data_IF_727041433028
#
_entry.id   IF_727041433028
#
_cell.length_a   1.000
_cell.length_b   1.000
_cell.length_c   1.000
_cell.angle_alpha   90.00
_cell.angle_beta   90.00
_cell.angle_gamma   90.00
#
_symmetry.space_group_name_H-M   'P 1'
#
loop_
_entity.id
_entity.type
_entity.pdbx_description
1 polymer ?
#
# COMPACT_ATOMS: atom_id res chain seq x y z
N UNK A 1 -56.95 16.59 39.67
CA UNK A 1 -57.05 16.62 37.64
C UNK A 1 -57.64 15.93 36.85
N UNK A 2 -58.49 15.38 37.61
CA UNK A 2 -59.27 14.09 36.66
C UNK A 2 -60.93 14.54 36.36
N UNK A 3 -61.33 15.44 36.86
CA UNK A 3 -62.67 15.99 36.61
C UNK A 3 -63.16 16.49 35.28
N UNK A 4 -61.86 16.13 34.48
CA UNK A 4 -62.06 17.19 32.71
C UNK A 4 -62.44 16.33 31.65
N UNK A 5 -62.30 14.72 31.61
CA UNK A 5 -62.41 14.02 30.45
C UNK A 5 -63.36 13.57 29.85
N UNK A 6 -64.56 13.45 30.63
CA UNK A 6 -65.92 12.67 30.55
C UNK A 6 -66.53 13.43 29.63
N UNK A 7 -66.60 15.26 29.63
CA UNK A 7 -66.91 15.83 28.49
C UNK A 7 -66.95 15.60 27.12
N UNK A 8 -65.59 15.67 26.97
CA UNK A 8 -64.99 15.40 25.40
C UNK A 8 -65.26 14.07 24.90
N UNK A 9 -65.46 12.94 26.01
CA UNK A 9 -65.35 11.59 25.48
C UNK A 9 -67.18 11.78 24.93
N UNK A 10 -68.05 12.28 25.27
CA UNK A 10 -69.48 12.23 25.07
C UNK A 10 -69.46 13.48 23.53
N UNK A 11 -68.83 14.31 23.69
CA UNK A 11 -68.88 14.97 22.58
C UNK A 11 -67.73 14.61 21.50
N UNK A 12 -66.66 13.84 21.07
CA UNK A 12 -66.28 12.83 20.59
C UNK A 12 -67.33 11.78 20.10
N UNK A 13 -68.09 11.05 21.17
CA UNK A 13 -69.49 10.22 20.23
C UNK A 13 -70.31 10.69 19.67
N UNK A 14 -70.99 12.37 20.14
CA UNK A 14 -71.41 13.11 19.03
C UNK A 14 -71.10 13.11 17.43
N UNK A 15 -70.08 13.46 17.68
CA UNK A 15 -69.23 13.72 16.59
C UNK A 15 -69.19 12.81 15.47
N UNK A 16 -68.70 11.16 16.22
CA UNK A 16 -68.97 10.22 15.21
C UNK A 16 -69.76 9.93 14.86
N UNK A 17 -71.53 10.20 15.20
CA UNK A 17 -72.50 9.53 14.84
C UNK A 17 -72.83 10.58 13.69
N UNK A 18 -72.57 12.05 13.16
CA UNK A 18 -73.01 12.51 12.64
C UNK A 18 -72.13 12.41 11.50
N UNK A 19 -70.87 11.61 11.17
CA UNK A 19 -70.28 11.40 9.68
C UNK A 19 -70.87 10.55 9.15
N UNK A 20 -71.18 10.89 7.87
CA UNK A 20 -71.49 9.99 6.97
C UNK A 20 -70.86 8.71 6.49
N UNK A 21 -71.10 7.44 7.09
CA UNK A 21 -70.16 6.28 7.04
C UNK A 21 -69.63 6.07 5.92
N UNK A 22 -70.10 6.41 4.50
CA UNK A 22 -69.46 6.30 3.00
C UNK A 22 -68.47 7.08 3.29
N UNK A 23 -68.33 8.25 3.84
CA UNK A 23 -66.95 9.34 4.06
C UNK A 23 -65.71 8.45 4.79
N UNK A 24 -66.45 7.94 5.92
CA UNK A 24 -65.13 7.41 6.68
C UNK A 24 -64.66 5.83 6.25
N UNK A 25 -65.24 5.54 5.23
CA UNK A 25 -64.69 3.95 4.87
C UNK A 25 -63.72 4.11 4.12
N UNK A 26 -63.42 5.26 3.36
CA UNK A 26 -62.49 5.44 2.46
C UNK A 26 -61.01 5.48 2.87
N UNK A 27 -61.05 6.70 3.68
CA UNK A 27 -59.62 6.56 4.66
C UNK A 27 -59.40 5.26 5.58
N UNK A 28 -60.26 4.92 5.94
CA UNK A 28 -60.11 3.62 7.14
C UNK A 28 -59.41 2.47 6.02
N UNK A 29 -60.25 1.95 5.03
CA UNK A 29 -59.72 1.10 3.38
C UNK A 29 -58.22 1.43 3.75
N UNK A 30 -57.98 2.69 3.18
CA UNK A 30 -56.25 3.44 2.84
C UNK A 30 -55.78 3.33 4.35
N UNK A 31 -55.83 3.12 5.13
CA UNK A 31 -55.32 3.22 6.44
C UNK A 31 -55.03 1.23 6.55
N UNK A 32 -55.73 0.65 6.96
CA UNK A 32 -55.62 -0.75 6.73
C UNK A 32 -55.07 -1.50 5.47
N UNK A 33 -55.13 -1.10 3.87
CA UNK A 33 -54.49 -1.27 3.22
C UNK A 33 -53.25 -0.80 3.34
N UNK A 34 -52.53 0.26 3.77
CA UNK A 34 -51.16 0.61 4.01
C UNK A 34 -50.82 0.07 5.27
N UNK A 35 -51.50 -0.21 6.35
CA UNK A 35 -50.66 -1.10 7.52
C UNK A 35 -50.45 -2.89 7.32
N UNK A 36 -51.93 -2.68 5.90
CA UNK A 36 -51.61 -4.64 5.43
C UNK A 36 -50.09 -4.32 4.37
N UNK A 37 -49.68 -3.35 3.83
CA UNK A 37 -48.59 -3.03 2.95
C UNK A 37 -47.68 -3.19 4.33
N UNK A 38 -47.27 -2.53 5.06
CA UNK A 38 -46.18 -2.49 5.83
C UNK A 38 -45.96 -3.66 6.54
N UNK A 39 -47.07 -4.90 6.94
CA UNK A 39 -46.71 -5.87 7.41
C UNK A 39 -46.21 -7.01 6.46
N UNK A 40 -46.94 -7.06 5.56
CA UNK A 40 -46.28 -7.99 4.38
C UNK A 40 -44.85 -7.71 4.27
N UNK A 41 -44.53 -6.04 4.08
CA UNK A 41 -42.71 -5.64 3.63
C UNK A 41 -42.00 -6.44 4.91
N UNK A 42 -42.27 -6.62 6.03
CA UNK A 42 -41.83 -6.86 7.65
C UNK A 42 -42.08 -8.11 7.02
N UNK A 43 -42.53 -8.56 6.63
CA UNK A 43 -42.96 -10.45 6.76
C UNK A 43 -41.68 -10.68 5.54
N UNK A 44 -41.59 -10.18 4.37
CA UNK A 44 -40.54 -10.50 3.56
C UNK A 44 -39.62 -9.90 3.44
N UNK A 45 -39.22 -8.91 4.49
CA UNK A 45 -37.54 -8.85 4.74
C UNK A 45 -37.32 -9.75 5.98
N UNK A 46 -37.93 -10.63 6.31
CA UNK A 46 -37.95 -11.74 7.34
C UNK A 46 -37.68 -12.92 6.69
N UNK A 47 -38.05 -13.45 5.74
CA UNK A 47 -38.01 -14.35 4.51
C UNK A 47 -36.30 -14.59 4.30
N UNK A 48 -35.81 -13.37 3.84
CA UNK A 48 -34.42 -13.10 3.29
C UNK A 48 -33.86 -13.94 4.27
N UNK A 49 -32.71 -14.86 4.04
CA UNK A 49 -31.76 -15.53 4.85
C UNK A 49 -30.91 -14.29 5.04
N UNK A 50 -30.87 -14.13 6.27
CA UNK A 50 -29.47 -13.56 6.93
C UNK A 50 -28.22 -13.99 6.06
N UNK A 51 -27.40 -13.39 5.08
CA UNK A 51 -25.50 -13.83 5.02
C UNK A 51 -25.29 -14.72 6.15
N UNK A 52 -24.89 -15.74 6.39
CA UNK A 52 -24.47 -16.69 7.36
C UNK A 52 -22.75 -16.03 7.17
N UNK A 53 -22.46 -15.51 7.79
CA UNK A 53 -21.15 -15.35 8.06
C UNK A 53 -20.35 -16.86 8.72
N UNK A 54 -19.63 -17.40 8.11
CA UNK A 54 -19.18 -18.61 8.48
C UNK A 54 -18.64 -18.90 9.40
N UNK A 55 -19.05 -18.70 11.01
CA UNK A 55 -18.23 -18.88 12.20
C UNK A 55 -17.56 -20.21 12.14
N UNK A 56 -16.56 -19.99 12.03
CA UNK A 56 -15.41 -21.48 12.06
C UNK A 56 -15.65 -21.57 13.45
N UNK A 57 -16.35 -22.65 13.81
CA UNK A 57 -16.12 -23.39 14.96
C UNK A 57 -15.19 -24.65 14.91
N UNK A 58 -13.92 -24.53 16.08
CA UNK A 58 -13.12 -25.42 16.02
C UNK A 58 -13.79 -26.22 17.10
N UNK A 59 -14.39 -28.08 16.15
CA UNK A 59 -14.58 -28.56 17.36
C UNK A 59 -13.60 -29.57 17.32
N UNK A 60 -13.13 -29.63 18.57
CA UNK A 60 -11.68 -30.68 19.27
C UNK A 60 -13.11 -31.75 19.47
N UNK A 61 -12.78 -32.94 19.00
CA UNK A 61 -13.84 -34.63 19.40
C UNK A 61 -13.07 -34.34 20.75
N UNK A 62 -13.42 -34.15 21.82
CA UNK A 62 -13.73 -34.55 22.79
C UNK A 62 -14.00 -35.99 23.23
N UNK A 63 -13.08 -36.96 22.82
CA UNK A 63 -13.76 -38.37 23.16
C UNK A 63 -13.98 -38.35 24.84
N UNK A 64 -15.42 -38.95 25.20
CA UNK A 64 -15.31 -39.08 26.84
C UNK A 64 -14.62 -39.90 27.22
N UNK A 65 -13.12 -40.10 27.81
CA UNK A 65 -12.93 -40.85 28.66
C UNK A 65 -12.79 -40.96 30.06
N UNK A 66 -13.68 -41.76 30.26
CA UNK A 66 -13.93 -42.25 32.15
C UNK A 66 -13.17 -41.77 32.79
N UNK A 67 -13.24 -41.07 34.10
CA UNK A 67 -12.74 -40.10 34.83
C UNK A 67 -12.57 -41.30 35.68
N UNK A 68 -10.84 -41.40 35.56
CA UNK A 68 -10.20 -42.09 36.87
C UNK A 68 -8.76 -41.84 37.18
N UNK A 69 -8.63 -40.87 37.21
CA UNK A 69 -6.71 -40.68 37.71
C UNK A 69 -6.40 -39.27 36.53
N UNK A 70 -6.50 -38.18 38.20
CA UNK A 70 -5.45 -37.11 37.43
C UNK A 70 -4.18 -37.18 37.17
N UNK A 71 -4.20 -37.75 35.50
CA UNK A 71 -2.65 -37.63 34.95
C UNK A 71 -2.70 -36.44 35.07
N UNK A 72 -1.63 -36.00 35.85
CA UNK A 72 -0.79 -35.02 35.73
C UNK A 72 0.03 -35.21 34.48
N UNK A 73 -0.66 -35.08 33.51
CA UNK A 73 0.57 -34.56 32.17
C UNK A 73 0.98 -33.35 32.16
N UNK A 74 2.39 -33.05 32.79
CA UNK A 74 3.18 -32.46 32.57
C UNK A 74 3.48 -31.95 30.98
N UNK A 75 2.81 -31.03 30.71
CA UNK A 75 2.84 -30.39 29.19
C UNK A 75 4.60 -30.26 29.09
N UNK A 76 5.41 -30.20 30.21
CA UNK A 76 6.91 -29.62 29.58
C UNK A 76 7.36 -31.47 29.56
N UNK A 77 6.89 -33.07 29.88
CA UNK A 77 7.48 -33.69 29.53
C UNK A 77 7.05 -34.01 28.00
N UNK A 78 5.92 -33.69 27.16
CA UNK A 78 5.39 -34.20 25.80
C UNK A 78 6.14 -33.01 25.18
N UNK A 79 6.51 -31.84 25.63
CA UNK A 79 7.04 -30.68 24.41
C UNK A 79 9.16 -31.38 24.55
N UNK A 80 9.36 -32.46 25.04
CA UNK A 80 10.96 -33.03 25.14
C UNK A 80 10.68 -34.07 23.79
N UNK A 81 9.23 -34.73 23.82
CA UNK A 81 9.15 -36.03 22.96
C UNK A 81 8.70 -35.00 21.70
N UNK A 82 9.12 -34.51 21.35
CA UNK A 82 8.97 -33.31 19.57
C UNK A 82 8.12 -34.23 18.73
N UNK A 83 7.08 -34.43 19.33
CA UNK A 83 6.37 -35.34 18.53
C UNK A 83 5.86 -34.66 17.42
N UNK A 84 6.17 -33.52 16.91
CA UNK A 84 5.78 -32.53 15.39
C UNK A 84 6.84 -32.44 14.64
N UNK A 85 8.36 -33.22 15.82
CA UNK A 85 9.70 -33.15 15.19
C UNK A 85 10.13 -31.81 15.82
N UNK A 86 11.36 -31.65 16.00
CA UNK A 86 11.97 -30.26 16.83
C UNK A 86 11.90 -29.22 15.55
N UNK A 87 11.74 -27.97 15.72
CA UNK A 87 11.94 -26.82 14.90
C UNK A 87 13.82 -26.55 14.83
N UNK A 88 14.51 -27.33 14.37
CA UNK A 88 15.82 -27.02 13.84
C UNK A 88 16.27 -26.26 12.85
N UNK A 89 15.98 -24.80 12.74
CA UNK A 89 16.22 -24.08 12.07
C UNK A 89 18.23 -24.31 11.68
N UNK A 90 17.77 -25.46 11.20
CA UNK A 90 19.26 -25.38 10.04
C UNK A 90 19.25 -24.32 9.69
N UNK A 91 19.60 -23.47 9.55
CA UNK A 91 19.92 -22.16 8.82
C UNK A 91 20.44 -23.19 7.31
N UNK A 92 19.31 -22.94 6.68
CA UNK A 92 19.64 -23.78 5.44
C UNK A 92 19.16 -22.58 4.96
N UNK A 93 20.91 -21.71 4.76
CA UNK A 93 21.42 -20.87 3.80
C UNK A 93 21.21 -21.73 2.19
N UNK A 94 19.99 -21.40 2.18
CA UNK A 94 19.72 -21.52 0.77
C UNK A 94 20.14 -20.18 0.64
N UNK A 95 21.11 -20.03 -0.37
CA UNK A 95 21.33 -18.89 -0.21
C UNK A 95 20.53 -18.11 -1.34
N UNK A 96 20.25 -17.00 -0.59
CA UNK A 96 18.47 -16.08 -1.15
C UNK A 96 18.50 -16.19 -2.43
N UNK A 97 17.50 -16.99 -2.31
CA UNK A 97 17.08 -17.20 -4.00
C UNK A 97 16.67 -15.44 -4.16
N UNK A 98 18.04 -15.07 -4.94
CA UNK A 98 17.97 -14.09 -5.89
C UNK A 98 16.76 -13.48 -5.99
N UNK A 99 15.74 -12.74 -5.32
CA UNK A 99 14.94 -12.01 -5.57
C UNK A 99 14.96 -11.45 -6.68
N UNK A 100 14.51 -11.94 -7.81
CA UNK A 100 14.54 -11.43 -9.29
C UNK A 100 13.81 -10.23 -9.20
N UNK A 101 14.80 -8.99 -8.37
CA UNK A 101 14.31 -7.64 -7.75
C UNK A 101 14.10 -6.64 -9.11
N UNK A 102 13.97 -7.52 -10.28
CA UNK A 102 14.01 -6.52 -11.40
C UNK A 102 13.44 -7.44 -12.90
N UNK A 103 12.38 -7.48 -12.97
CA UNK A 103 11.25 -8.42 -13.99
C UNK A 103 10.77 -7.07 -14.70
N UNK A 104 11.31 -7.12 -16.23
CA UNK A 104 10.41 -5.73 -16.71
C UNK A 104 9.20 -6.22 -16.79
N UNK A 105 8.43 -4.72 -16.74
CA UNK A 105 6.68 -4.78 -16.79
C UNK A 105 6.61 -5.91 -17.80
N UNK A 106 5.28 -6.82 -17.80
CA UNK A 106 4.58 -7.82 -18.71
C UNK A 106 4.25 -6.70 -20.06
N UNK A 107 4.18 -7.21 -20.97
CA UNK A 107 3.60 -7.14 -22.25
C UNK A 107 2.30 -7.59 -22.73
N UNK A 108 2.15 -8.82 -22.00
CA UNK A 108 0.88 -9.38 -22.36
C UNK A 108 -0.49 -8.51 -21.85
N UNK A 109 -1.71 -8.23 -22.35
CA UNK A 109 -3.26 -8.23 -22.62
C UNK A 109 -3.74 -8.33 -21.44
N UNK A 110 -3.21 -8.80 -20.32
CA UNK A 110 -3.86 -8.90 -19.13
C UNK A 110 -3.36 -8.04 -18.06
N UNK A 111 -4.76 -7.98 -16.76
CA UNK A 111 -4.78 -7.25 -15.67
C UNK A 111 -5.09 -7.68 -14.36
N UNK A 112 -4.58 -7.65 -13.58
CA UNK A 112 -4.01 -8.27 -12.31
C UNK A 112 -5.34 -7.41 -11.07
N UNK A 113 -6.12 -8.27 -10.75
CA UNK A 113 -7.52 -7.45 -9.90
C UNK A 113 -7.57 -7.73 -8.53
N UNK A 114 -6.64 -8.66 -8.17
CA UNK A 114 -6.63 -9.44 -6.80
C UNK A 114 -5.43 -9.88 -6.41
N UNK A 115 -4.81 -9.77 -5.47
CA UNK A 115 -3.94 -11.35 -5.24
C UNK A 115 -3.96 -11.47 -3.43
N UNK A 116 -3.59 -12.34 -3.33
CA UNK A 116 -2.77 -12.97 -1.98
C UNK A 116 -1.77 -13.48 -1.40
N UNK A 117 -0.92 -12.63 -1.13
CA UNK A 117 0.44 -13.21 -0.84
C UNK A 117 0.55 -13.44 0.73
N UNK A 118 1.77 -14.76 0.80
CA UNK A 118 2.00 -14.72 2.13
C UNK A 118 3.29 -14.40 2.84
N UNK A 119 3.75 -13.42 3.81
CA UNK A 119 4.43 -12.72 3.93
C UNK A 119 5.76 -13.77 4.36
N UNK A 120 7.28 -13.77 3.54
CA UNK A 120 8.24 -14.68 3.48
C UNK A 120 8.00 -15.88 3.07
N UNK A 121 6.55 -16.14 1.84
CA UNK A 121 6.45 -17.47 1.00
C UNK A 121 5.97 -16.48 -0.20
N UNK A 122 6.68 -16.22 -1.27
CA UNK A 122 5.87 -15.56 -2.29
C UNK A 122 5.48 -16.46 -3.41
N UNK A 123 6.01 -17.95 -3.30
CA UNK A 123 5.20 -18.86 -3.53
C UNK A 123 4.40 -19.61 -3.41
N UNK A 124 3.44 -19.04 -1.97
CA UNK A 124 2.11 -19.77 -1.35
C UNK A 124 0.85 -19.17 -1.61
N UNK A 125 1.33 -17.57 -2.86
CA UNK A 125 0.38 -16.75 -3.11
C UNK A 125 -0.63 -17.36 -4.30
N UNK A 126 -1.94 -16.25 -4.06
CA UNK A 126 -2.69 -17.01 -5.30
C UNK A 126 -2.73 -15.45 -5.90
N UNK A 127 -3.35 -15.31 -7.13
CA UNK A 127 -4.16 -14.17 -8.23
C UNK A 127 -5.17 -14.29 -8.66
N UNK A 128 -5.52 -13.20 -9.12
CA UNK A 128 -6.90 -12.60 -9.62
C UNK A 128 -6.45 -12.29 -10.93
N UNK A 129 -6.76 -12.82 -12.21
CA UNK A 129 -6.19 -12.31 -13.29
C UNK A 129 -7.31 -12.38 -14.46
N UNK A 130 -7.30 -11.02 -14.89
CA UNK A 130 -8.67 -10.82 -15.78
C UNK A 130 -7.84 -10.79 -17.17
N UNK A 131 -7.93 -11.49 -18.58
CA UNK A 131 -8.34 -11.26 -19.70
C UNK A 131 -9.36 -11.18 -20.26
N UNK A 132 -9.63 -10.33 -21.40
CA UNK A 132 -10.15 -9.81 -22.37
C UNK A 132 -11.61 -10.14 -21.93
N UNK A 133 -11.82 -9.42 -20.61
CA UNK A 133 -13.16 -9.30 -19.52
C UNK A 133 -13.39 -10.60 -18.74
N UNK A 134 -12.59 -11.92 -18.65
CA UNK A 134 -12.96 -13.14 -18.49
C UNK A 134 -11.88 -12.56 -17.19
N UNK A 135 -12.21 -12.88 -15.62
CA UNK A 135 -11.56 -12.72 -14.87
C UNK A 135 -11.47 -14.31 -14.01
N UNK A 136 -9.73 -14.99 -13.98
CA UNK A 136 -9.72 -16.46 -13.13
C UNK A 136 -9.33 -16.56 -12.04
N UNK A 137 -8.59 -17.48 -11.22
CA UNK A 137 -7.99 -17.47 -10.05
C UNK A 137 -6.78 -17.82 -10.55
N UNK A 138 -5.75 -17.85 -10.53
CA UNK A 138 -4.32 -18.77 -10.71
C UNK A 138 -3.42 -18.62 -9.28
N UNK A 139 -3.21 -20.29 -8.87
CA UNK A 139 -2.14 -20.41 -8.07
C UNK A 139 -0.42 -20.12 -8.72
N UNK A 140 0.09 -20.08 -7.67
CA UNK A 140 1.91 -19.91 -8.51
C UNK A 140 2.16 -21.54 -8.55
N UNK A 141 2.97 -21.52 -9.62
CA UNK A 141 3.00 -22.57 -11.12
C UNK A 141 1.86 -22.69 -11.99
N UNK A 142 0.54 -22.04 -12.02
CA UNK A 142 -0.58 -21.97 -12.90
C UNK A 142 0.16 -21.55 -14.49
N UNK A 143 -0.80 -22.08 -15.36
CA UNK A 143 -0.22 -21.50 -17.00
C UNK A 143 -1.37 -20.24 -16.80
N UNK A 144 -1.86 -19.20 -17.41
CA UNK A 144 -2.75 -18.12 -17.05
C UNK A 144 -3.25 -18.30 -18.63
N UNK A 145 -4.72 -18.90 -18.67
CA UNK A 145 -5.61 -19.18 -20.07
C UNK A 145 -5.46 -18.37 -20.85
N UNK A 146 -5.33 -18.82 -22.45
CA UNK A 146 -4.81 -18.14 -23.46
C UNK A 146 -3.93 -17.10 -23.54
N UNK A 147 -2.80 -17.35 -22.59
CA UNK A 147 -1.40 -16.96 -22.73
C UNK A 147 -0.61 -18.04 -22.69
N UNK A 148 0.75 -18.14 -22.65
CA UNK A 148 2.12 -19.10 -22.37
C UNK A 148 2.34 -18.90 -21.18
N UNK A 149 2.34 -17.81 -20.57
CA UNK A 149 2.53 -17.39 -19.25
C UNK A 149 2.24 -17.84 -17.94
N UNK A 150 3.43 -18.19 -17.29
CA UNK A 150 2.89 -18.99 -16.04
C UNK A 150 3.22 -17.95 -14.78
N UNK A 151 2.46 -18.31 -13.64
CA UNK A 151 2.57 -17.51 -12.43
C UNK A 151 3.56 -18.19 -11.58
N UNK A 152 4.79 -17.37 -11.84
CA UNK A 152 5.73 -17.45 -10.82
C UNK A 152 6.18 -17.89 -9.16
N UNK A 153 5.50 -15.99 -8.89
CA UNK A 153 5.43 -15.60 -7.38
C UNK A 153 4.55 -14.36 -7.66
N UNK A 154 3.67 -14.57 -6.32
CA UNK A 154 2.80 -13.34 -5.63
C UNK A 154 3.24 -13.00 -4.63
N UNK A 155 3.74 -11.32 -5.18
CA UNK A 155 4.38 -10.60 -3.97
C UNK A 155 3.52 -9.35 -3.62
N UNK A 156 3.18 -8.98 -2.60
CA UNK A 156 2.19 -7.71 -1.88
C UNK A 156 1.43 -7.02 -2.98
N UNK A 157 2.23 -6.31 -4.22
CA UNK A 157 1.83 -5.69 -5.20
C UNK A 157 1.48 -5.89 -6.55
N UNK A 158 2.29 -7.01 -6.70
CA UNK A 158 2.53 -8.00 -8.20
C UNK A 158 2.44 -9.30 -8.20
N UNK A 159 2.76 -9.44 -9.28
CA UNK A 159 3.13 -10.94 -9.58
C UNK A 159 3.81 -10.98 -10.80
N UNK A 160 4.85 -11.98 -10.43
CA UNK A 160 5.99 -12.47 -11.80
C UNK A 160 5.31 -13.56 -12.21
N UNK A 161 5.57 -13.23 -13.52
CA UNK A 161 5.31 -14.37 -14.65
C UNK A 161 5.89 -14.80 -14.86
N UNK A 162 6.30 -15.77 -15.95
CA UNK A 162 7.76 -16.46 -16.17
C UNK A 162 6.66 -16.72 -17.45
N UNK A 163 7.25 -15.86 -18.76
CA UNK A 163 7.07 -16.36 -20.15
C UNK A 163 8.41 -16.55 -21.16
N UNK A 164 8.36 -18.37 -21.49
CA UNK A 164 9.36 -18.07 -22.14
C UNK A 164 11.08 -18.49 -21.91
N UNK A 165 10.48 -18.59 -20.80
CA UNK A 165 11.87 -18.50 -19.31
C UNK A 165 12.41 -17.17 -18.95
N UNK A 166 11.77 -16.15 -19.26
CA UNK A 166 11.98 -15.28 -19.11
C UNK A 166 10.78 -14.88 -17.61
N UNK A 167 11.02 -13.90 -17.02
CA UNK A 167 10.31 -13.15 -15.74
C UNK A 167 10.01 -11.77 -16.45
N UNK A 168 8.82 -11.55 -16.02
CA UNK A 168 8.24 -10.90 -16.31
C UNK A 168 6.98 -9.98 -15.20
N UNK A 169 6.76 -8.65 -14.95
CA UNK A 169 5.99 -8.16 -13.87
C UNK A 169 4.80 -7.63 -14.30
N UNK A 170 4.05 -8.55 -13.67
CA UNK A 170 2.16 -7.82 -14.12
C UNK A 170 1.97 -6.98 -12.28
N UNK A 171 1.42 -5.78 -12.54
CA UNK A 171 1.14 -5.05 -11.09
C UNK A 171 -0.01 -4.90 -10.95
N UNK A 172 -0.29 -4.89 -9.79
CA UNK A 172 -2.11 -5.10 -9.00
C UNK A 172 -2.69 -3.63 -10.17
N UNK A 173 -3.77 -3.67 -10.20
CA UNK A 173 -4.73 -2.70 -11.08
C UNK A 173 -4.85 -1.61 -9.89
N UNK A 174 -4.07 -0.07 -10.63
CA UNK A 174 -4.11 0.86 -9.60
C UNK A 174 -2.83 1.07 -8.89
N UNK A 175 -1.83 0.15 -8.96
CA UNK A 175 -0.44 0.36 -8.35
C UNK A 175 0.05 0.36 -9.42
N UNK A 176 0.95 1.78 -9.95
CA UNK A 176 1.74 2.62 -10.64
C UNK A 176 2.75 1.62 -10.47
N UNK A 177 3.45 1.16 -11.85
CA UNK A 177 5.05 0.65 -11.86
C UNK A 177 6.24 1.27 -11.36
N UNK A 178 5.87 2.31 -11.36
CA UNK A 178 7.22 3.48 -11.18
C UNK A 178 7.36 3.31 -9.69
N UNK A 179 6.86 2.50 -9.25
CA UNK A 179 7.50 2.95 -7.36
C UNK A 179 8.11 2.01 -6.71
N UNK A 180 9.18 0.95 -7.56
CA UNK A 180 9.21 -0.54 -7.39
C UNK A 180 10.86 -0.94 -7.31
N UNK A 181 10.99 -0.69 -9.13
CA UNK A 181 12.00 -0.92 -9.66
C UNK A 181 13.66 -0.24 -8.89
N UNK A 182 13.05 1.30 -7.97
CA UNK A 182 13.99 2.00 -7.50
C UNK A 182 14.30 1.95 -5.92
N UNK A 183 12.78 1.19 -5.68
CA UNK A 183 13.01 0.44 -4.27
C UNK A 183 13.91 -0.58 -3.90
N UNK A 184 13.99 -1.36 -4.84
CA UNK A 184 14.74 -2.44 -5.23
C UNK A 184 16.53 -2.28 -5.19
N UNK A 185 16.72 -1.24 -6.46
CA UNK A 185 18.04 -1.22 -6.65
C UNK A 185 18.92 -0.61 -6.04
N UNK A 186 18.18 0.11 -4.34
CA UNK A 186 19.24 0.86 -3.49
C UNK A 186 19.89 -0.47 -2.30
N UNK A 187 19.25 -1.60 -2.56
CA UNK A 187 19.46 -2.32 -1.06
C UNK A 187 19.91 -4.27 -1.61
N UNK A 188 20.30 -4.06 -3.00
CA UNK A 188 20.79 -5.57 -3.64
C UNK A 188 21.81 -5.77 -4.25
N UNK A 189 23.34 -5.54 -3.93
CA UNK A 189 24.21 -5.92 -4.53
C UNK A 189 25.32 -6.66 -3.70
N UNK A 190 25.14 -7.75 -4.09
CA UNK A 190 25.71 -9.24 -3.42
C UNK A 190 26.35 -9.84 -5.23
N UNK A 191 27.75 -9.69 -5.76
CA UNK A 191 28.77 -10.40 -6.47
C UNK A 191 28.09 -11.32 -7.32
N UNK A 192 28.76 -11.26 -8.12
CA UNK A 192 28.72 -12.20 -9.49
C UNK A 192 28.32 -12.41 -10.58
N UNK A 193 28.46 -11.63 -11.76
CA UNK A 193 29.24 -12.33 -12.67
C UNK A 193 28.40 -12.84 -13.81
N UNK A 194 27.96 -12.56 -14.73
CA UNK A 194 28.27 -12.75 -16.42
C UNK A 194 29.10 -11.27 -17.19
N UNK A 195 29.64 -11.89 -18.02
CA UNK A 195 30.70 -10.57 -18.53
C UNK A 195 29.87 -9.82 -19.68
N UNK A 196 30.29 -8.60 -19.94
CA UNK A 196 30.92 -7.68 -20.91
C UNK A 196 31.99 -7.20 -21.00
N UNK A 197 32.72 -6.88 -21.69
CA UNK A 197 33.63 -6.19 -22.06
C UNK A 197 34.51 -4.62 -20.70
N UNK A 198 35.41 -5.40 -20.54
CA UNK A 198 36.06 -4.19 -19.04
C UNK A 198 37.65 -3.29 -20.31
N UNK A 199 37.05 -1.80 -20.34
CA UNK A 199 37.64 -1.24 -20.60
C UNK A 199 38.49 -0.40 -19.30
N UNK A 200 39.44 -0.76 -19.01
CA UNK A 200 40.11 -0.50 -17.71
C UNK A 200 40.24 0.91 -17.59
N UNK A 201 39.51 2.15 -16.80
CA UNK A 201 39.73 2.74 -15.84
C UNK A 201 39.97 2.69 -14.41
N UNK A 202 41.24 3.97 -14.16
CA UNK A 202 42.19 3.63 -12.64
C UNK A 202 41.52 3.57 -11.74
N UNK A 203 41.25 2.74 -10.48
CA UNK A 203 40.78 2.79 -9.32
C UNK A 203 41.29 3.35 -8.40
N UNK A 204 40.69 4.92 -8.12
CA UNK A 204 41.41 5.55 -7.30
C UNK A 204 41.35 5.14 -6.14
N UNK A 205 41.99 4.18 -4.99
CA UNK A 205 41.65 4.32 -3.65
C UNK A 205 42.15 5.23 -2.44
N UNK A 206 41.11 5.25 -2.26
CA UNK A 206 41.02 6.37 -1.24
C UNK A 206 41.78 6.12 0.19
N UNK A 207 42.95 6.38 0.86
CA UNK A 207 43.77 5.99 2.07
C UNK A 207 42.87 6.51 3.01
N UNK A 208 42.97 5.54 4.15
CA UNK A 208 42.55 5.51 5.50
C UNK A 208 43.03 6.58 6.33
N UNK A 209 42.28 7.56 6.33
CA UNK A 209 42.42 9.32 7.22
C UNK A 209 42.88 8.13 8.54
N UNK A 210 44.23 8.32 9.09
CA UNK A 210 44.07 8.23 10.80
C UNK A 210 43.61 9.23 11.62
N UNK A 211 43.20 9.15 12.67
CA UNK A 211 42.81 9.39 13.41
C UNK A 211 43.18 11.19 13.73
N UNK A 212 42.39 11.98 13.90
CA UNK A 212 42.52 13.07 15.12
C UNK A 212 42.41 14.68 14.09
N UNK A 213 41.25 15.13 14.06
CA UNK A 213 41.00 16.41 14.80
C UNK A 213 39.41 16.40 14.77
N UNK A 214 38.56 16.09 15.80
CA UNK A 214 37.06 16.67 15.94
C UNK A 214 37.67 18.07 15.78
N UNK A 215 37.02 19.21 14.98
CA UNK A 215 36.75 20.54 14.77
C UNK A 215 34.96 20.38 15.41
N UNK A 216 35.50 21.42 16.79
CA UNK A 216 34.16 21.71 17.51
C UNK A 216 33.44 22.70 16.70
N UNK A 217 34.07 23.27 15.56
CA UNK A 217 32.99 24.38 14.78
C UNK A 217 32.15 23.24 13.67
N UNK A 218 32.71 22.00 13.60
CA UNK A 218 31.49 20.94 12.69
C UNK A 218 30.77 20.94 13.42
N UNK A 219 30.91 20.95 15.00
CA UNK A 219 29.47 20.14 16.11
C UNK A 219 28.54 21.21 15.79
N UNK A 220 29.12 22.74 16.12
CA UNK A 220 28.19 23.82 16.16
C UNK A 220 27.74 24.03 15.30
N UNK A 221 28.05 23.85 13.93
CA UNK A 221 27.02 24.09 12.93
C UNK A 221 26.34 23.13 12.20
N UNK A 222 26.18 21.79 13.33
CA UNK A 222 24.88 21.31 13.10
C UNK A 222 23.71 21.39 14.00
N UNK A 223 24.46 22.06 14.95
CA UNK A 223 23.23 22.59 15.87
C UNK A 223 22.74 23.92 15.22
N UNK A 224 23.19 24.58 14.54
CA UNK A 224 22.93 25.69 13.72
C UNK A 224 21.48 25.34 12.71
N UNK A 225 22.01 24.29 11.89
CA UNK A 225 21.16 23.90 11.11
C UNK A 225 19.93 23.21 11.74
N UNK A 226 19.79 22.42 12.57
CA UNK A 226 18.95 22.03 13.30
C UNK A 226 17.85 23.27 14.01
N UNK A 227 18.38 24.31 14.15
CA UNK A 227 17.47 25.51 14.57
C UNK A 227 16.69 26.29 13.93
N UNK A 228 16.91 26.18 12.26
CA UNK A 228 16.20 27.11 11.79
C UNK A 228 15.74 26.22 10.44
N UNK A 229 14.43 25.57 9.87
CA UNK A 229 14.37 24.94 8.49
C UNK A 229 14.36 25.77 7.66
N UNK A 230 14.41 27.01 7.74
CA UNK A 230 14.21 28.27 6.68
C UNK A 230 15.40 28.19 5.40
N UNK A 231 16.22 27.53 6.50
CA UNK A 231 17.56 27.35 5.59
C UNK A 231 17.89 26.65 3.86
N UNK A 232 16.74 25.81 4.35
CA UNK A 232 16.94 24.90 2.56
C UNK A 232 17.33 26.00 1.50
N UNK A 233 16.29 26.70 1.72
CA UNK A 233 16.62 27.59 0.35
C UNK A 233 17.50 28.76 0.02
N UNK A 234 18.71 28.51 1.14
CA UNK A 234 20.22 29.30 1.01
C UNK A 234 20.88 28.44 0.03
N UNK A 235 20.76 27.21 0.18
CA UNK A 235 21.60 26.03 -0.72
C UNK A 235 21.20 25.75 -1.81
N UNK A 236 19.43 25.62 -2.33
CA UNK A 236 19.49 25.40 -3.91
C UNK A 236 18.76 26.73 -4.43
N UNK A 237 19.19 27.21 -5.20
CA UNK A 237 18.32 28.20 -6.18
C UNK A 237 17.59 27.91 -7.15
N UNK A 238 16.36 27.52 -7.73
CA UNK A 238 15.27 27.80 -8.31
C UNK A 238 14.88 28.67 -9.43
N UNK A 239 15.26 27.99 -10.52
CA UNK A 239 14.47 29.18 -11.55
C UNK A 239 13.16 28.52 -12.50
N UNK A 240 12.23 29.06 -12.69
CA UNK A 240 11.35 28.10 -13.62
C UNK A 240 11.58 27.65 -14.79
N UNK A 241 11.44 26.36 -15.35
CA UNK A 241 11.48 26.29 -16.98
C UNK A 241 10.05 25.80 -17.67
N UNK A 242 9.97 26.37 -18.47
CA UNK A 242 8.94 25.98 -19.49
C UNK A 242 9.83 25.48 -20.83
N UNK A 243 8.58 24.67 -21.27
CA UNK A 243 8.21 24.59 -22.64
C UNK A 243 7.06 24.49 -23.51
N UNK A 244 6.77 24.84 -24.65
CA UNK A 244 5.78 25.01 -25.19
C UNK A 244 4.57 25.92 -24.65
N UNK A 245 5.16 26.97 -23.83
CA UNK A 245 4.51 27.90 -23.35
C UNK A 245 3.74 27.12 -21.96
N UNK A 246 4.28 25.87 -21.00
CA UNK A 246 3.73 25.54 -20.06
C UNK A 246 4.92 24.79 -19.15
N UNK A 247 4.67 25.66 -17.70
CA UNK A 247 5.26 25.12 -16.90
C UNK A 247 5.81 23.40 -16.76
N UNK A 248 7.33 23.29 -17.24
CA UNK A 248 7.72 21.67 -17.05
C UNK A 248 8.23 21.51 -15.45
N UNK A 249 8.75 22.57 -15.19
CA UNK A 249 9.30 22.11 -13.39
C UNK A 249 10.54 22.92 -13.08
N UNK A 250 11.26 23.07 -12.34
CA UNK A 250 12.52 24.18 -11.84
C UNK A 250 13.85 24.01 -12.39
N UNK A 251 14.59 24.48 -12.70
CA UNK A 251 16.28 24.61 -12.64
C UNK A 251 16.89 24.78 -11.49
N UNK A 252 17.48 23.81 -11.26
CA UNK A 252 18.45 23.55 -9.43
C UNK A 252 19.80 24.39 -9.89
N UNK A 253 20.19 25.09 -9.37
CA UNK A 253 21.67 25.75 -9.22
C UNK A 253 22.08 26.24 -7.46
N UNK A 254 23.68 25.73 -7.80
CA UNK A 254 23.81 25.58 -6.00
C UNK A 254 23.49 27.39 -5.68
N UNK A 255 23.64 27.76 -4.53
CA UNK A 255 23.48 28.55 -3.73
C UNK A 255 24.56 29.05 -2.98
N UNK A 256 24.51 29.02 -1.66
CA UNK A 256 25.22 29.70 -0.68
C UNK A 256 26.71 28.73 -0.79
N UNK A 257 26.20 27.71 -0.46
CA UNK A 257 27.06 25.95 0.02
C UNK A 257 26.87 25.18 -1.05
N UNK A 258 27.86 25.22 -2.14
CA UNK A 258 28.11 24.44 -3.66
C UNK A 258 28.34 22.93 -2.66
N UNK A 259 28.85 22.89 -1.72
CA UNK A 259 29.05 21.48 -1.09
C UNK A 259 28.37 20.52 -0.63
N UNK A 260 27.37 21.40 0.27
CA UNK A 260 25.64 20.96 0.28
C UNK A 260 24.58 20.15 -0.98
N UNK A 261 24.79 21.29 -2.21
CA UNK A 261 24.35 20.75 -3.41
C UNK A 261 24.74 19.89 -4.09
N UNK A 262 25.81 19.14 -3.89
CA UNK A 262 26.99 18.20 -4.48
C UNK A 262 26.71 16.72 -3.41
N UNK A 263 26.46 17.11 -2.14
CA UNK A 263 26.37 16.61 -1.50
C UNK A 263 25.10 15.49 -1.20
N UNK A 264 24.25 16.16 -1.27
CA UNK A 264 22.66 15.53 -2.06
C UNK A 264 22.77 15.15 -3.20
N UNK A 265 23.48 15.25 -4.14
CA UNK A 265 23.52 14.31 -5.27
C UNK A 265 23.39 15.22 -6.47
N UNK A 266 23.04 16.31 -6.43
CA UNK A 266 21.98 17.65 -7.37
C UNK A 266 23.28 17.69 -8.20
N UNK A 267 23.40 17.82 -9.36
CA UNK A 267 24.15 18.73 -10.37
C UNK A 267 23.76 19.79 -10.85
N UNK A 268 24.47 21.00 -10.89
CA UNK A 268 24.15 22.23 -11.82
C UNK A 268 23.11 21.74 -12.88
N UNK A 269 22.31 22.98 -13.25
CA UNK A 269 20.89 22.60 -14.28
C UNK A 269 20.69 21.20 -14.07
N UNK A 270 20.24 20.57 -13.02
CA UNK A 270 19.27 19.62 -13.06
C UNK A 270 17.90 20.31 -12.77
N UNK A 271 16.60 19.35 -13.71
CA UNK A 271 15.53 19.94 -13.51
C UNK A 271 14.44 19.33 -12.79
N UNK A 272 14.26 20.19 -11.70
CA UNK A 272 13.09 19.12 -10.61
C UNK A 272 12.11 19.32 -11.53
N UNK A 273 11.42 18.03 -11.72
CA UNK A 273 10.28 17.91 -12.07
C UNK A 273 9.60 17.23 -11.08
N UNK A 274 9.55 16.12 -9.99
CA UNK A 274 8.39 15.90 -9.15
C UNK A 274 8.88 16.26 -7.38
N UNK A 275 8.23 16.35 -6.41
CA UNK A 275 8.99 16.00 -5.27
C UNK A 275 7.71 15.65 -4.58
N UNK A 276 8.11 13.94 -3.78
CA UNK A 276 7.43 13.47 -2.71
C UNK A 276 6.14 12.80 -3.61
N UNK A 277 6.26 12.49 -5.28
CA UNK A 277 5.22 12.42 -5.55
C UNK A 277 4.30 13.55 -6.54
N UNK A 278 4.44 14.65 -6.03
CA UNK A 278 3.62 16.10 -6.70
C UNK A 278 4.68 16.42 -7.60
N UNK A 279 3.62 16.79 -8.83
CA UNK A 279 4.17 17.26 -9.87
C UNK A 279 4.56 18.85 -9.65
N UNK A 280 5.83 19.45 -10.06
CA UNK A 280 6.42 20.46 -10.27
C UNK A 280 6.18 21.28 -11.76
N UNK A 281 5.11 20.95 -12.44
CA UNK A 281 4.42 21.40 -13.64
C UNK A 281 3.38 22.73 -13.06
N UNK A 282 2.49 22.86 -11.60
CA UNK A 282 2.19 23.72 -11.25
C UNK A 282 2.40 24.35 -10.25
N UNK A 283 2.39 25.90 -10.27
CA UNK A 283 3.13 26.69 -9.28
C UNK A 283 1.96 26.17 -8.00
N UNK A 284 1.24 26.61 -7.62
CA UNK A 284 0.25 26.21 -6.44
C UNK A 284 0.74 24.98 -6.09
N UNK A 285 0.88 23.59 -6.86
CA UNK A 285 1.36 22.74 -5.88
C UNK A 285 2.85 22.40 -5.76
N UNK A 286 3.53 23.46 -6.71
CA UNK A 286 5.09 23.53 -6.07
C UNK A 286 5.29 24.85 -4.42
N UNK A 287 3.80 25.27 -4.90
CA UNK A 287 3.76 25.94 -3.03
C UNK A 287 3.50 25.16 -1.86
N UNK A 288 3.09 24.05 -2.40
CA UNK A 288 2.20 23.05 -1.17
C UNK A 288 3.70 22.39 -0.79
N UNK A 289 4.19 21.72 -2.01
CA UNK A 289 5.93 20.84 -1.29
C UNK A 289 5.97 21.72 -0.52
N UNK A 290 6.74 22.59 -0.80
CA UNK A 290 7.83 23.82 -0.54
C UNK A 290 7.26 24.06 1.46
N UNK A 291 5.85 23.92 1.60
CA UNK A 291 5.54 24.46 2.75
C UNK A 291 5.41 22.90 3.44
N UNK A 292 5.06 21.86 2.83
CA UNK A 292 5.49 20.33 3.24
C UNK A 292 6.95 20.05 3.59
N UNK A 293 7.70 20.65 3.14
CA UNK A 293 9.28 19.98 3.05
C UNK A 293 9.81 20.45 4.35
N UNK A 294 8.92 21.89 4.49
CA UNK A 294 9.74 22.42 5.55
C UNK A 294 10.05 21.57 7.14
N UNK A 295 8.49 20.60 7.26
CA UNK A 295 8.62 19.87 8.69
C UNK A 295 8.73 18.48 8.14
N UNK A 296 9.33 18.13 7.00
CA UNK A 296 9.85 16.85 6.72
C UNK A 296 11.35 16.66 7.35
N UNK A 297 11.30 15.28 7.33
CA UNK A 297 12.95 14.53 7.66
C UNK A 297 13.74 14.43 6.21
N UNK A 298 12.79 13.84 5.71
CA UNK A 298 13.60 13.11 3.89
C UNK A 298 12.42 13.65 2.94
N UNK A 299 13.02 13.86 1.68
CA UNK A 299 12.27 13.96 0.66
C UNK A 299 12.97 13.36 -0.49
N UNK A 300 12.19 12.70 -1.48
CA UNK A 300 12.64 12.28 -2.64
C UNK A 300 11.84 13.41 -3.77
N UNK A 301 13.00 13.48 -4.66
CA UNK A 301 13.16 14.52 -5.79
C UNK A 301 13.63 13.72 -6.99
N UNK A 302 12.59 13.50 -7.77
CA UNK A 302 12.55 13.26 -9.22
C UNK A 302 13.27 14.61 -10.35
N UNK A 303 14.38 14.58 -10.88
CA UNK A 303 14.90 15.29 -11.84
C UNK A 303 14.78 15.11 -13.17
N UNK A 304 15.31 15.63 -14.07
CA UNK A 304 15.74 15.14 -15.30
C UNK A 304 16.95 15.78 -15.20
N UNK A 305 18.20 15.09 -15.77
CA UNK A 305 19.82 15.57 -16.42
C UNK A 305 19.96 14.69 -17.67
N UNK A 306 20.45 15.82 -18.81
CA UNK A 306 20.32 15.44 -19.65
C UNK A 306 19.30 14.55 -20.32
N UNK A 307 18.41 14.44 -20.11
CA UNK A 307 17.29 14.60 -20.89
C UNK A 307 16.97 12.80 -20.33
N UNK A 308 17.66 12.25 -19.32
CA UNK A 308 17.26 11.14 -18.26
C UNK A 308 16.55 11.50 -17.10
N UNK A 309 15.87 10.31 -16.54
CA UNK A 309 14.64 10.89 -15.33
C UNK A 309 15.77 10.51 -14.40
N UNK A 310 16.03 10.88 -13.30
CA UNK A 310 16.68 10.14 -11.85
C UNK A 310 16.11 10.92 -10.59
N UNK A 311 16.12 9.62 -9.82
CA UNK A 311 15.64 10.33 -8.20
C UNK A 311 16.26 10.19 -7.65
N UNK A 312 16.29 11.27 -6.94
CA UNK A 312 17.44 11.54 -5.50
C UNK A 312 16.78 11.58 -4.28
N UNK A 313 16.98 10.90 -3.12
CA UNK A 313 16.82 10.72 -1.88
C UNK A 313 17.58 11.60 -1.38
N UNK A 314 17.08 12.13 -0.19
CA UNK A 314 18.14 13.51 0.47
C UNK A 314 16.92 13.51 2.00
N UNK A 315 18.08 13.71 3.19
CA UNK A 315 17.23 13.94 4.10
C UNK A 315 17.36 15.60 4.55
N UNK A 316 16.26 16.08 5.07
CA UNK A 316 16.76 17.36 5.34
C UNK A 316 16.95 17.78 6.39
N UNK A 317 16.67 17.53 7.60
CA UNK A 317 17.57 17.41 9.14
C UNK A 317 17.19 16.64 9.92
N UNK A 318 17.49 15.87 10.80
CA UNK A 318 17.24 15.71 12.07
C UNK A 318 16.81 16.88 13.01
#
# INVERSE_FOLDING_TARGET
MFASLEPKIGQLLLLLQQVPLNRLKKPLHFGLVLIAAWVLAKITWQSIPAPTVATISSSTPVAAVNASQPVTVLVQDLTRYALFGQFNPTPTTQAPVAVVAEAPKTQLNVKLTGLVSTPGRPEAGSAIIEQRGAEATYAVGDVIEGTRAKLHQVLDDRVLLELNGRFETLMLDGVEFTRIAQANAGLGQGDNAAAVDLVEEPIVLAEPIASGVINPDALARRDEILAEPMKFFDYVRVSPVQRDGQLVGYRLMPGKDAAIFTQMGLQQNDLAIEINGIPLNDMQQAMRVINDLRDATEATLKIERDGEIRDILFSLSQ
#
